data_IF_424055269367
#
_entry.id   IF_424055269367
#
_cell.length_a   1.000
_cell.length_b   1.000
_cell.length_c   1.000
_cell.angle_alpha   90.00
_cell.angle_beta   90.00
_cell.angle_gamma   90.00
#
_symmetry.space_group_name_H-M   'P 1'
#
loop_
_entity.id
_entity.type
_entity.pdbx_description
1 polymer ?
#
# COMPACT_ATOMS: atom_id res chain seq x y z
N UNK A 1 3.31 -3.99 -16.17
CA UNK A 1 3.27 -2.49 -17.31
C UNK A 1 2.59 -1.85 -15.88
N UNK A 2 1.40 -2.25 -15.37
CA UNK A 2 0.68 -1.42 -14.59
C UNK A 2 1.69 -0.75 -13.13
N UNK A 3 2.45 -1.86 -12.53
CA UNK A 3 3.05 -1.30 -11.43
C UNK A 3 4.45 -0.24 -11.65
N UNK A 4 4.90 -0.76 -12.84
CA UNK A 4 5.82 0.22 -13.30
C UNK A 4 5.49 1.61 -13.47
N UNK A 5 4.49 2.01 -14.06
CA UNK A 5 3.62 3.30 -14.81
C UNK A 5 3.59 3.59 -13.18
N UNK A 6 2.52 3.44 -12.04
CA UNK A 6 2.71 3.68 -10.33
C UNK A 6 4.02 4.07 -9.75
N UNK A 7 5.11 3.08 -10.01
CA UNK A 7 6.44 3.65 -9.36
C UNK A 7 6.93 4.95 -10.30
N UNK A 8 6.78 5.15 -11.35
CA UNK A 8 7.34 6.11 -12.09
C UNK A 8 6.80 7.47 -11.31
N UNK A 9 5.02 7.54 -11.52
CA UNK A 9 4.47 8.56 -10.64
C UNK A 9 4.70 8.98 -9.38
N UNK A 10 5.20 7.98 -8.21
CA UNK A 10 5.46 8.03 -7.26
C UNK A 10 7.01 8.85 -7.44
N UNK A 11 8.13 8.39 -8.48
CA UNK A 11 8.68 8.72 -8.51
C UNK A 11 8.86 10.71 -8.85
N UNK A 12 7.44 10.74 -9.82
CA UNK A 12 7.19 12.27 -9.43
C UNK A 12 6.68 13.25 -8.30
N UNK A 13 6.49 12.14 -7.06
CA UNK A 13 5.87 12.94 -5.92
C UNK A 13 4.56 12.32 -5.71
N UNK A 14 3.45 11.99 -6.74
CA UNK A 14 2.45 11.42 -6.71
C UNK A 14 2.07 10.11 -6.00
N UNK A 15 0.68 10.74 -5.66
CA UNK A 15 0.18 9.83 -4.64
C UNK A 15 -0.39 8.53 -5.49
N UNK A 16 0.00 7.46 -5.26
CA UNK A 16 -0.78 6.56 -6.66
C UNK A 16 -1.59 5.40 -5.73
N UNK A 17 -2.25 4.56 -6.51
CA UNK A 17 -3.05 3.45 -5.81
C UNK A 17 -2.85 2.27 -7.04
N UNK A 18 -3.36 1.08 -6.72
CA UNK A 18 -3.28 0.20 -7.83
C UNK A 18 -4.14 -0.88 -7.47
N UNK A 19 -5.38 -0.98 -8.12
CA UNK A 19 -6.74 -1.39 -7.81
C UNK A 19 -6.49 -3.08 -9.03
N UNK A 20 -6.75 -4.03 -8.12
CA UNK A 20 -6.54 -5.69 -8.78
C UNK A 20 -8.09 -5.90 -8.53
N UNK A 21 -8.77 -7.09 -9.37
CA UNK A 21 -9.37 -7.99 -8.57
C UNK A 21 -9.30 -8.96 -7.80
N UNK A 22 -8.40 -9.97 -7.60
CA UNK A 22 -8.03 -10.66 -6.52
C UNK A 22 -6.83 -10.17 -5.50
N UNK A 23 -7.21 -10.68 -4.38
CA UNK A 23 -5.85 -10.77 -3.39
C UNK A 23 -4.95 -11.03 -3.49
N UNK A 24 -4.80 -12.46 -4.67
CA UNK A 24 -3.59 -12.77 -4.88
C UNK A 24 -2.95 -11.91 -6.10
N UNK A 25 -3.70 -11.43 -6.73
CA UNK A 25 -3.31 -10.70 -8.20
C UNK A 25 -2.84 -9.43 -7.06
N UNK A 26 -3.57 -8.98 -6.08
CA UNK A 26 -2.66 -7.57 -5.09
C UNK A 26 -1.27 -7.98 -4.38
N UNK A 27 -1.33 -9.18 -3.94
CA UNK A 27 -0.29 -9.49 -3.04
C UNK A 27 0.78 -9.96 -4.46
N UNK A 28 0.88 -10.43 -5.55
CA UNK A 28 1.97 -10.67 -6.52
C UNK A 28 2.36 -8.71 -7.15
N UNK A 29 1.43 -8.50 -7.13
CA UNK A 29 1.59 -6.90 -7.33
C UNK A 29 2.20 -5.76 -6.28
N UNK A 30 2.14 -6.34 -5.08
CA UNK A 30 2.79 -5.86 -4.11
C UNK A 30 3.63 -6.23 -4.17
N UNK A 31 4.25 -7.58 -4.25
CA UNK A 31 5.81 -7.95 -4.08
C UNK A 31 6.76 -7.21 -5.66
N UNK A 32 5.67 -7.28 -6.37
CA UNK A 32 6.34 -6.73 -7.45
C UNK A 32 7.05 -5.23 -7.20
N UNK A 33 6.09 -4.37 -6.78
CA UNK A 33 6.43 -2.89 -6.12
C UNK A 33 7.85 -3.11 -5.61
N UNK A 34 8.04 -4.23 -4.06
CA UNK A 34 8.76 -4.13 -3.21
C UNK A 34 10.49 -4.60 -3.68
N UNK A 35 10.42 -5.59 -4.41
CA UNK A 35 11.47 -5.94 -5.13
C UNK A 35 12.12 -4.76 -6.36
N UNK A 36 11.13 -4.28 -7.02
CA UNK A 36 11.50 -2.83 -7.91
C UNK A 36 11.55 -1.49 -7.71
N UNK A 37 11.40 -1.48 -6.08
CA UNK A 37 11.97 -0.43 -5.31
C UNK A 37 13.44 -1.03 -4.74
N UNK A 38 13.74 -2.14 -4.33
CA UNK A 38 14.76 -2.79 -3.49
C UNK A 38 15.78 -2.24 -4.43
N UNK A 39 15.33 -2.68 -6.07
CA UNK A 39 16.45 -2.84 -6.84
C UNK A 39 17.02 -1.34 -7.84
N UNK A 40 15.97 -0.43 -7.25
CA UNK A 40 16.46 0.75 -7.54
C UNK A 40 16.79 1.50 -6.11
N UNK A 41 17.37 0.72 -5.27
CA UNK A 41 17.95 1.38 -3.59
C UNK A 41 16.98 2.63 -3.02
N UNK A 42 15.28 2.11 -3.53
CA UNK A 42 14.37 2.71 -2.64
C UNK A 42 13.90 2.04 -1.62
N UNK A 43 14.32 1.01 -1.31
CA UNK A 43 13.23 0.60 -0.26
C UNK A 43 15.01 -0.64 0.18
N UNK A 44 14.68 -1.05 1.91
CA UNK A 44 15.34 -1.72 2.48
C UNK A 44 15.48 -2.96 1.95
N UNK A 45 16.54 -3.77 1.43
CA UNK A 45 17.08 -5.03 0.86
C UNK A 45 17.64 -5.93 1.68
N UNK A 46 18.22 -5.15 3.09
CA UNK A 46 18.80 -6.23 4.12
C UNK A 46 17.84 -7.11 4.55
N UNK A 47 17.68 -8.30 5.00
CA UNK A 47 16.63 -8.81 5.36
C UNK A 47 16.72 -8.42 6.84
N UNK A 48 17.80 -8.55 7.70
CA UNK A 48 17.84 -8.03 8.70
C UNK A 48 17.51 -6.89 9.25
N UNK A 49 17.11 -6.20 8.43
CA UNK A 49 16.26 -4.65 8.38
C UNK A 49 14.75 -4.92 8.16
N UNK A 50 14.38 -6.07 7.83
CA UNK A 50 12.82 -6.33 7.42
C UNK A 50 12.01 -6.44 8.84
N UNK A 51 10.82 -6.62 8.51
CA UNK A 51 9.43 -7.35 9.51
C UNK A 51 8.79 -7.52 8.36
N UNK A 52 8.33 -8.79 8.86
CA UNK A 52 7.14 -9.53 7.77
C UNK A 52 5.62 -9.23 8.01
N UNK A 53 4.78 -8.79 7.20
CA UNK A 53 3.76 -8.31 7.19
C UNK A 53 2.49 -9.39 7.38
N UNK A 54 1.59 -9.31 7.80
CA UNK A 54 0.38 -9.95 7.79
C UNK A 54 -0.01 -11.33 6.71
N UNK A 55 0.22 -10.57 5.38
CA UNK A 55 0.52 -10.96 3.73
C UNK A 55 1.51 -11.83 3.82
N UNK A 56 2.02 -11.98 4.59
CA UNK A 56 3.67 -13.24 4.49
C UNK A 56 4.69 -11.90 3.12
N UNK A 57 4.47 -10.59 2.99
CA UNK A 57 5.49 -10.25 2.39
C UNK A 57 6.64 -9.40 3.67
N UNK A 58 7.91 -9.20 3.76
CA UNK A 58 9.33 -8.62 3.73
C UNK A 58 8.85 -7.23 3.04
N UNK A 59 8.95 -6.19 4.47
CA UNK A 59 8.79 -4.63 4.35
C UNK A 59 9.91 -4.17 5.30
N UNK A 60 10.59 -3.06 4.34
CA UNK A 60 11.59 -2.46 5.36
C UNK A 60 11.78 -0.86 4.95
N UNK A 61 12.67 0.15 5.46
CA UNK A 61 13.04 1.24 5.34
C UNK A 61 12.34 1.69 3.91
N UNK A 62 11.74 2.69 3.46
CA UNK A 62 11.36 3.35 2.22
C UNK A 62 9.62 2.13 1.87
N UNK A 63 9.20 1.19 2.40
CA UNK A 63 8.13 0.67 1.71
C UNK A 63 6.95 1.46 2.03
N UNK A 64 5.56 1.22 1.62
CA UNK A 64 4.21 1.22 2.25
C UNK A 64 4.18 0.10 2.39
N UNK A 65 2.98 0.82 3.97
CA UNK A 65 1.88 -0.63 4.17
C UNK A 65 0.99 0.25 4.64
N UNK A 66 -0.03 -0.70 4.66
CA UNK A 66 -1.65 -0.19 5.14
C UNK A 66 -2.21 -0.97 6.46
N UNK A 67 -2.55 -0.29 7.58
CA UNK A 67 -3.59 -0.95 8.52
C UNK A 67 -4.79 -1.84 8.34
N UNK A 68 -4.69 -2.76 8.68
CA UNK A 68 -6.07 -3.42 8.08
C UNK A 68 -6.82 -3.70 9.76
N UNK A 69 -6.53 -3.53 11.10
CA UNK A 69 -7.49 -3.75 12.15
C UNK A 69 -7.67 -2.13 12.49
N UNK A 70 -8.02 -1.72 13.46
CA UNK A 70 -8.32 -0.78 14.45
C UNK A 70 -7.45 -1.08 15.46
N UNK A 71 -6.81 -0.49 16.24
CA UNK A 71 -6.12 -0.19 17.54
C UNK A 71 -6.50 0.86 18.37
N UNK A 72 -6.59 0.88 19.67
CA UNK A 72 -6.93 1.93 20.61
C UNK A 72 -5.26 2.26 20.69
N UNK A 73 -4.93 1.32 21.37
CA UNK A 73 -3.71 1.18 21.96
C UNK A 73 -2.48 1.93 21.46
N UNK A 74 -2.56 2.21 19.84
CA UNK A 74 -1.42 2.34 19.21
C UNK A 74 -1.94 4.05 18.45
N UNK A 75 -1.40 5.13 19.25
CA UNK A 75 -1.93 6.30 18.97
C UNK A 75 -0.38 7.40 18.76
N UNK A 76 -0.96 8.37 18.17
CA UNK A 76 -0.19 9.20 17.83
C UNK A 76 -0.93 10.78 17.74
N UNK A 77 -0.41 11.55 18.24
CA UNK A 77 -1.07 13.16 18.57
C UNK A 77 -2.51 13.20 18.83
N UNK A 78 -3.13 12.02 19.37
CA UNK A 78 -4.36 11.86 19.83
C UNK A 78 -5.50 10.91 19.14
N UNK A 79 -5.06 10.84 18.07
CA UNK A 79 -5.48 9.89 16.91
C UNK A 79 -5.34 8.07 17.17
N UNK A 80 -5.96 7.36 17.52
CA UNK A 80 -5.81 6.03 16.97
C UNK A 80 -5.83 5.38 15.92
N UNK A 81 -5.20 4.03 15.75
CA UNK A 81 -4.58 3.26 15.01
C UNK A 81 -6.25 2.78 14.10
N UNK A 82 -6.10 2.86 13.02
CA UNK A 82 -7.52 2.78 12.14
C UNK A 82 -7.49 2.00 10.72
N UNK A 83 -8.30 1.08 10.45
CA UNK A 83 -8.27 0.00 9.25
C UNK A 83 -8.19 1.18 8.21
N UNK A 84 -7.45 0.97 7.29
CA UNK A 84 -7.45 1.45 6.06
C UNK A 84 -6.10 3.02 6.34
N UNK A 85 -5.23 2.85 7.20
CA UNK A 85 -4.63 4.15 7.58
C UNK A 85 -3.01 3.70 7.00
N UNK A 86 -2.41 4.62 5.83
CA UNK A 86 -1.09 4.18 5.15
C UNK A 86 0.09 4.81 6.00
N UNK A 87 1.01 4.21 5.95
CA UNK A 87 2.28 4.65 6.34
C UNK A 87 3.54 3.92 5.40
N UNK A 88 4.66 5.05 5.42
CA UNK A 88 5.43 4.68 4.72
C UNK A 88 6.66 3.83 6.21
N UNK A 89 7.73 3.47 5.78
CA UNK A 89 8.77 2.73 7.01
C UNK A 89 9.64 3.85 7.00
N UNK A 90 10.19 4.35 8.34
CA UNK A 90 11.25 5.09 7.96
C UNK A 90 12.57 4.89 9.03
N UNK A 91 12.25 3.20 9.92
CA UNK A 91 13.26 2.16 10.57
C UNK A 91 12.35 1.61 10.87
N UNK A 92 12.79 -0.17 10.53
CA UNK A 92 12.89 -1.10 11.57
C UNK A 92 13.17 -1.26 12.46
N UNK A 93 13.39 -1.38 14.35
CA UNK A 93 13.32 -0.77 15.33
C UNK A 93 13.36 -2.39 15.75
N UNK A 94 13.62 -2.61 17.22
CA UNK A 94 13.62 -3.80 17.58
C UNK A 94 12.42 -4.52 17.84
N UNK A 95 11.37 -3.10 18.78
CA UNK A 95 10.16 -3.57 19.33
C UNK A 95 8.87 -2.95 18.16
N UNK A 96 9.73 -1.90 18.16
CA UNK A 96 8.91 -0.90 17.12
C UNK A 96 9.27 -0.16 15.63
N UNK A 97 8.38 -0.05 15.30
CA UNK A 97 8.33 0.42 13.35
C UNK A 97 8.37 2.16 13.40
N UNK A 98 9.25 2.65 13.25
CA UNK A 98 9.09 3.82 13.01
C UNK A 98 8.64 4.78 11.45
N UNK A 99 7.10 4.70 11.49
CA UNK A 99 6.77 4.97 10.45
C UNK A 99 5.76 6.44 10.13
N UNK A 100 5.89 7.11 8.90
CA UNK A 100 5.28 8.04 8.95
C UNK A 100 3.79 8.39 7.67
N UNK A 101 3.01 8.86 8.09
CA UNK A 101 1.66 8.49 7.43
C UNK A 101 1.54 9.59 6.47
N UNK A 102 0.82 8.52 5.49
CA UNK A 102 1.13 9.10 3.83
C UNK A 102 -0.04 10.22 3.93
N UNK A 103 -1.27 10.64 4.82
CA UNK A 103 -1.85 11.40 4.69
C UNK A 103 -1.59 12.54 4.97
N UNK A 104 -1.46 12.63 6.55
CA UNK A 104 -0.68 13.70 7.30
C UNK A 104 0.28 14.03 7.46
N UNK A 105 1.92 12.93 7.37
CA UNK A 105 3.02 13.40 7.42
C UNK A 105 2.92 13.34 8.97
N UNK A 106 2.25 12.46 9.54
CA UNK A 106 2.21 12.41 11.04
C UNK A 106 3.15 11.21 11.54
N UNK A 107 3.86 11.12 12.50
CA UNK A 107 5.04 10.09 12.95
C UNK A 107 4.47 9.43 13.61
N UNK A 108 4.43 8.12 14.01
CA UNK A 108 3.99 6.88 14.30
C UNK A 108 4.99 5.77 15.00
N UNK A 109 5.07 5.28 15.86
CA UNK A 109 5.96 4.36 16.48
C UNK A 109 4.76 3.12 16.47
N UNK A 110 4.79 1.71 15.64
CA UNK A 110 3.98 0.78 15.81
C UNK A 110 4.47 -0.17 16.02
N UNK A 111 4.16 -0.98 17.12
CA UNK A 111 4.35 -2.32 17.23
C UNK A 111 5.10 -3.35 16.18
N UNK A 112 6.19 -4.03 16.34
CA UNK A 112 6.46 -5.08 15.20
C UNK A 112 5.02 -5.83 14.98
N UNK A 113 5.21 -6.39 16.08
CA UNK A 113 3.85 -7.53 16.40
C UNK A 113 2.49 -6.83 15.16
N UNK A 114 2.06 -5.85 15.97
CA UNK A 114 1.20 -5.62 15.29
C UNK A 114 0.78 -5.17 13.64
N UNK A 115 2.45 -5.10 12.69
CA UNK A 115 2.64 -5.35 11.56
C UNK A 115 2.55 -6.40 11.17
N UNK A 116 3.21 -7.27 11.81
CA UNK A 116 2.60 -8.99 11.63
C UNK A 116 1.56 -9.43 11.61
N UNK A 117 0.58 -9.00 12.40
CA UNK A 117 -1.00 -9.61 12.67
C UNK A 117 -1.95 -8.13 11.96
N UNK A 118 -1.77 -7.08 12.05
CA UNK A 118 -2.38 -6.33 11.44
C UNK A 118 -2.04 -5.48 9.78
N UNK A 119 -0.96 -5.31 9.67
CA UNK A 119 -0.54 -4.82 8.37
C UNK A 119 -0.38 -5.51 7.14
N UNK A 120 -0.62 -4.72 5.62
CA UNK A 120 -0.38 -5.20 4.05
C UNK A 120 0.48 -4.44 3.75
N UNK A 121 1.31 -5.00 2.38
CA UNK A 121 1.60 -4.24 2.10
C UNK A 121 0.72 -2.69 1.46
N UNK A 122 0.81 -1.77 0.92
CA UNK A 122 0.45 -0.64 0.82
C UNK A 122 -0.02 -0.16 -0.81
N UNK A 123 1.21 -0.83 -1.34
CA UNK A 123 0.84 -0.37 -2.78
C UNK A 123 -0.66 -0.76 -3.91
N UNK A 124 -1.01 -1.81 -3.70
CA UNK A 124 -1.80 -2.45 -4.22
C UNK A 124 -2.95 -2.83 -3.54
N UNK A 125 -4.46 -2.92 -3.73
CA UNK A 125 -5.42 -2.98 -3.34
C UNK A 125 -7.06 -3.94 -4.16
N UNK A 126 -7.63 -4.05 -3.52
CA UNK A 126 -8.70 -5.31 -4.20
C UNK A 126 -10.20 -3.48 -3.98
N UNK A 127 -10.78 -4.00 -5.33
CA UNK A 127 -11.94 -2.60 -5.44
C UNK A 127 -12.45 -2.63 -3.90
N UNK A 128 -12.82 -3.91 -3.26
CA UNK A 128 -13.80 -3.43 -1.74
C UNK A 128 -12.75 -2.36 -0.68
N UNK A 129 -11.85 -2.25 -0.93
CA UNK A 129 -10.60 -2.04 0.14
C UNK A 129 -10.07 -0.96 -0.17
N UNK A 130 -10.54 0.09 -1.73
CA UNK A 130 -10.19 1.13 -2.19
C UNK A 130 -11.53 2.08 -1.85
N UNK A 131 -12.13 1.75 -1.29
CA UNK A 131 -13.58 2.65 -1.07
C UNK A 131 -12.94 3.77 0.24
N UNK A 132 -13.35 4.97 -0.27
CA UNK A 132 -12.75 5.93 0.78
C UNK A 132 -11.39 7.01 0.26
N UNK A 133 -10.54 5.47 -0.51
CA UNK A 133 -9.34 6.28 -0.73
C UNK A 133 -9.60 7.49 -2.02
N UNK A 134 -8.78 8.23 -1.64
CA UNK A 134 -8.51 9.17 -2.98
C UNK A 134 -6.74 9.25 -3.05
N UNK A 135 -6.67 9.47 -3.95
CA UNK A 135 -5.08 9.59 -4.58
C UNK A 135 -5.01 10.47 -6.01
N UNK A 136 -3.80 10.88 -6.44
CA UNK A 136 -3.29 12.06 -7.31
C UNK A 136 -3.95 10.98 -8.61
N UNK A 137 -2.96 9.83 -8.93
CA UNK A 137 -3.08 8.50 -10.15
C UNK A 137 -3.49 7.57 -9.17
N UNK A 138 -4.26 6.57 -10.47
CA UNK A 138 -5.03 5.41 -9.99
C UNK A 138 -4.78 4.51 -11.25
N UNK A 139 -4.14 3.47 -11.30
CA UNK A 139 -4.02 2.47 -11.41
C UNK A 139 -5.32 0.80 -11.52
N UNK A 140 -5.80 1.06 -12.79
CA UNK A 140 -6.77 -0.37 -12.81
C UNK A 140 -6.40 -1.61 -13.60
N UNK A 141 -5.96 -2.65 -12.88
CA UNK A 141 -5.92 -4.09 -13.20
C UNK A 141 -7.38 -4.43 -13.37
N UNK A 142 -8.19 -5.23 -14.76
CA UNK A 142 -8.86 -5.68 -14.61
C UNK A 142 -8.53 -6.91 -15.51
N UNK A 143 -9.23 -8.13 -15.07
CA UNK A 143 -8.95 -9.38 -15.26
C UNK A 143 -10.23 -9.35 -17.12
N UNK A 144 -8.84 -10.24 -17.99
CA UNK A 144 -9.79 -10.07 -19.51
C UNK A 144 -10.66 -10.62 -19.72
N UNK A 145 -11.39 -11.59 -19.34
CA UNK A 145 -12.82 -12.14 -18.77
C UNK A 145 -13.88 -10.66 -18.47
N UNK A 146 -14.41 -10.04 -19.19
CA UNK A 146 -15.38 -8.95 -19.25
C UNK A 146 -16.80 -8.95 -18.43
N UNK A 147 -16.32 -9.99 -16.91
CA UNK A 147 -17.36 -9.73 -15.57
C UNK A 147 -17.26 -9.04 -14.59
N UNK A 148 -16.65 -8.03 -15.07
CA UNK A 148 -15.99 -6.84 -13.44
C UNK A 148 -17.40 -6.05 -13.81
N UNK A 149 -18.07 -6.31 -12.88
CA UNK A 149 -19.76 -5.62 -12.75
C UNK A 149 -19.16 -3.79 -12.74
N UNK A 150 -20.24 -3.50 -13.66
CA UNK A 150 -20.12 -1.82 -13.81
C UNK A 150 -20.00 -0.88 -12.73
N UNK A 151 -20.73 -1.25 -11.55
CA UNK A 151 -20.11 -0.42 -10.54
C UNK A 151 -18.96 -0.11 -9.73
N UNK A 152 -17.86 -2.21 -10.00
CA UNK A 152 -16.94 -2.16 -9.39
C UNK A 152 -15.78 -0.96 -10.16
N UNK A 153 -16.20 -0.75 -11.83
CA UNK A 153 -15.47 0.33 -12.77
C UNK A 153 -15.65 0.62 -12.26
N UNK A 154 -16.86 2.13 -11.99
CA UNK A 154 -16.90 3.06 -11.55
C UNK A 154 -16.15 3.46 -10.35
N UNK A 155 -16.26 2.83 -9.06
CA UNK A 155 -15.82 2.99 -8.16
C UNK A 155 -14.12 2.74 -8.29
N UNK A 156 -13.74 2.38 -8.98
CA UNK A 156 -11.90 1.79 -9.36
C UNK A 156 -11.84 2.98 -10.29
N UNK A 157 -12.49 3.38 -11.47
CA UNK A 157 -12.11 4.61 -12.00
C UNK A 157 -12.46 6.33 -11.24
N UNK A 158 -12.90 6.16 -10.33
CA UNK A 158 -13.28 7.38 -9.41
C UNK A 158 -12.10 7.77 -8.95
N UNK A 159 -10.92 6.84 -8.27
CA UNK A 159 -10.05 6.90 -7.07
C UNK A 159 -8.91 7.76 -7.27
N UNK A 160 -8.71 8.23 -8.69
CA UNK A 160 -7.47 9.30 -8.99
C UNK A 160 -8.13 10.58 -9.15
N UNK A 161 -7.32 11.59 -8.86
CA UNK A 161 -7.94 13.00 -9.10
C UNK A 161 -7.62 13.43 -10.46
N UNK A 162 -6.22 12.93 -10.79
CA UNK A 162 -5.77 13.76 -12.10
C UNK A 162 -5.71 12.85 -13.25
N UNK A 163 -5.71 11.40 -13.17
CA UNK A 163 -5.35 10.17 -14.00
C UNK A 163 -6.37 8.93 -13.26
N UNK A 164 -6.61 8.38 -14.04
CA UNK A 164 -7.04 7.18 -14.30
C UNK A 164 -6.40 6.33 -15.07
N UNK A 165 -5.77 4.57 -14.91
CA UNK A 165 -4.84 3.93 -16.02
C UNK A 165 -5.99 3.11 -16.08
N UNK A 166 -6.59 1.95 -16.68
CA UNK A 166 -7.33 1.22 -17.29
C UNK A 166 -5.98 -0.01 -17.72
N UNK A 167 -5.89 -1.42 -17.20
CA UNK A 167 -5.27 -2.23 -17.98
C UNK A 167 -6.13 -3.46 -17.45
N UNK A 168 -5.70 -4.42 -18.69
CA UNK A 168 -6.42 -5.68 -18.76
C UNK A 168 -5.07 -6.66 -19.06
N UNK A 169 -5.56 -7.57 -18.19
CA UNK A 169 -4.33 -8.75 -18.24
C UNK A 169 -5.64 -10.13 -18.28
#
# INVERSE_FOLDING_TARGET
ESYVQCIEWQDQGKSTLLIAGTRDQVRDINRRFILERRSKGQSEADPAKTVALRDGLDVGRGDQIVCRKNEDDITSDGKSMENGMTFRIENVGRRDVSCVSLADGSRWEIPREFLETGCEAGYACTVHRCQGMTVDRCAVLFPSDANTPCNLQYVAGSRGKEENHFYYA
#
